data_IF_117277971186
#
_entry.id   IF_117277971186
#
_cell.length_a   1.000
_cell.length_b   1.000
_cell.length_c   1.000
_cell.angle_alpha   90.00
_cell.angle_beta   90.00
_cell.angle_gamma   90.00
#
_symmetry.space_group_name_H-M   'P 1'
#
loop_
_entity.id
_entity.type
_entity.pdbx_description
1 polymer ?
#
# COMPACT_ATOMS: atom_id res chain seq x y z
N UNK A 1 -18.11 -3.63 2.66
CA UNK A 1 -18.26 -2.30 1.96
C UNK A 1 -18.32 -3.40 1.03
N UNK A 2 -18.30 -5.40 0.28
CA UNK A 2 -18.83 -5.36 -0.85
C UNK A 2 -20.12 -5.88 -0.93
N UNK A 3 -20.82 -5.69 0.00
CA UNK A 3 -22.37 -6.16 0.35
C UNK A 3 -23.10 -4.60 -0.54
N UNK A 4 -22.58 -3.44 0.25
CA UNK A 4 -22.88 -2.19 -0.07
C UNK A 4 -22.61 -1.99 -1.31
N UNK A 5 -21.60 -2.40 -1.90
CA UNK A 5 -20.96 -2.14 -3.14
C UNK A 5 -21.90 -2.56 -4.78
N UNK A 6 -22.30 -4.06 -4.25
CA UNK A 6 -23.21 -5.06 -4.52
C UNK A 6 -24.82 -3.96 -4.63
N UNK A 7 -25.03 -3.73 -3.51
CA UNK A 7 -26.63 -3.21 -3.73
C UNK A 7 -26.35 -1.53 -4.93
N UNK A 8 -25.21 -0.87 -4.55
CA UNK A 8 -24.97 0.40 -5.56
C UNK A 8 -25.32 0.50 -6.82
N UNK A 9 -24.79 -0.95 -7.52
CA UNK A 9 -24.85 -1.76 -8.96
C UNK A 9 -26.06 -1.21 -9.39
N UNK A 10 -26.94 -1.67 -8.70
CA UNK A 10 -28.54 -1.71 -8.59
C UNK A 10 -28.80 -0.40 -9.05
N UNK A 11 -28.68 1.31 -8.71
CA UNK A 11 -29.06 2.28 -8.49
C UNK A 11 -28.67 2.99 -9.64
N UNK A 12 -29.99 3.63 -10.02
CA UNK A 12 -29.94 4.96 -11.06
C UNK A 12 -28.98 5.74 -10.85
N UNK A 13 -27.78 6.07 -11.07
CA UNK A 13 -26.77 7.45 -10.34
C UNK A 13 -26.50 8.77 -11.54
N UNK A 14 -27.38 8.49 -12.70
CA UNK A 14 -27.47 9.70 -13.45
C UNK A 14 -28.42 10.83 -12.58
N UNK A 15 -29.70 10.07 -12.14
CA UNK A 15 -30.22 10.89 -10.97
C UNK A 15 -29.58 11.62 -10.07
N UNK A 16 -28.50 11.03 -9.37
CA UNK A 16 -28.44 11.26 -8.29
C UNK A 16 -27.14 12.61 -8.35
N UNK A 17 -27.41 13.88 -8.11
CA UNK A 17 -27.14 15.15 -8.01
C UNK A 17 -26.28 15.29 -6.89
N UNK A 18 -26.32 15.32 -5.90
CA UNK A 18 -25.58 15.18 -4.85
C UNK A 18 -24.11 14.80 -4.90
N UNK A 19 -23.10 15.89 -4.62
CA UNK A 19 -21.77 15.34 -4.57
C UNK A 19 -21.41 13.91 -3.40
N UNK A 20 -22.16 14.89 -2.06
CA UNK A 20 -21.88 14.09 -0.89
C UNK A 20 -22.47 12.73 -0.89
N UNK A 21 -23.39 12.08 -1.52
CA UNK A 21 -23.97 10.71 -2.22
C UNK A 21 -22.92 10.34 -3.15
N UNK A 22 -22.22 10.59 -4.02
CA UNK A 22 -21.57 10.37 -5.18
C UNK A 22 -20.17 10.19 -4.68
N UNK A 23 -19.70 11.09 -3.91
CA UNK A 23 -18.51 10.66 -3.01
C UNK A 23 -18.60 9.52 -1.68
N UNK A 24 -19.53 9.55 -1.32
CA UNK A 24 -19.74 8.29 -0.41
C UNK A 24 -19.92 6.63 -1.32
N UNK A 25 -20.69 7.29 -2.46
CA UNK A 25 -20.43 5.43 -3.18
C UNK A 25 -18.95 5.52 -3.56
N UNK A 26 -18.17 6.36 -3.92
CA UNK A 26 -16.91 6.12 -4.82
C UNK A 26 -16.03 5.65 -3.40
N UNK A 27 -16.48 6.05 -2.38
CA UNK A 27 -15.40 5.40 -1.38
C UNK A 27 -15.72 4.20 -1.34
N UNK A 28 -16.97 3.56 -1.04
CA UNK A 28 -17.82 2.06 -1.00
C UNK A 28 -17.02 1.38 -2.36
N UNK A 29 -17.47 2.02 -3.23
CA UNK A 29 -16.98 1.03 -4.62
C UNK A 29 -14.92 0.82 -4.23
N UNK A 30 -14.36 1.87 -4.19
CA UNK A 30 -13.00 1.52 -3.81
C UNK A 30 -12.50 0.95 -2.72
N UNK A 31 -13.50 1.15 -1.61
CA UNK A 31 -13.45 -0.02 -0.25
C UNK A 31 -13.31 -1.22 -0.44
N UNK A 32 -14.43 -1.50 -1.40
CA UNK A 32 -14.49 -3.32 -2.13
C UNK A 32 -13.97 -3.46 -3.05
N UNK A 33 -12.69 -2.82 -3.54
CA UNK A 33 -12.00 -2.86 -4.42
C UNK A 33 -12.34 -3.28 -5.88
N UNK A 34 -13.57 -2.72 -6.33
CA UNK A 34 -14.21 -2.48 -7.31
C UNK A 34 -13.49 -0.90 -7.89
N UNK A 35 -12.32 -0.74 -8.15
CA UNK A 35 -11.95 0.36 -8.75
C UNK A 35 -12.46 0.90 -10.44
N UNK A 36 -13.38 -0.19 -11.37
CA UNK A 36 -13.44 0.15 -12.51
C UNK A 36 -14.99 1.16 -12.00
N UNK A 37 -15.70 0.62 -11.10
CA UNK A 37 -17.20 1.04 -10.61
C UNK A 37 -16.90 2.40 -10.34
N UNK A 38 -15.69 2.57 -9.24
CA UNK A 38 -15.32 3.70 -8.52
C UNK A 38 -15.01 4.67 -9.63
N UNK A 39 -14.26 4.73 -10.53
CA UNK A 39 -13.30 4.98 -11.89
C UNK A 39 -14.57 6.02 -12.32
N UNK A 40 -15.91 5.10 -12.99
CA UNK A 40 -17.14 5.33 -13.73
C UNK A 40 -18.15 6.64 -12.80
N UNK A 41 -18.10 6.37 -11.62
CA UNK A 41 -18.69 6.88 -10.37
C UNK A 41 -17.58 8.53 -9.54
N UNK A 42 -16.61 8.36 -10.34
CA UNK A 42 -15.78 9.75 -10.20
C UNK A 42 -15.99 10.37 -11.81
N UNK A 43 -15.91 9.52 -12.88
CA UNK A 43 -16.47 10.25 -14.30
C UNK A 43 -18.05 10.92 -14.10
N UNK A 44 -18.67 10.18 -13.49
CA UNK A 44 -19.62 10.61 -13.60
C UNK A 44 -19.93 12.64 -12.52
N UNK A 45 -19.46 12.09 -11.60
CA UNK A 45 -18.98 13.75 -10.58
C UNK A 45 -18.45 14.77 -11.51
N UNK A 46 -17.52 14.01 -11.97
CA UNK A 46 -16.00 15.00 -12.97
C UNK A 46 -17.32 15.91 -13.78
N UNK A 47 -17.86 15.01 -14.80
CA UNK A 47 -18.83 15.77 -16.10
C UNK A 47 -19.33 16.48 -15.46
N UNK A 48 -19.71 16.41 -14.60
CA UNK A 48 -20.71 17.47 -13.76
C UNK A 48 -19.93 18.39 -13.01
N UNK A 49 -19.01 18.90 -13.03
CA UNK A 49 -18.25 19.74 -12.51
C UNK A 49 -17.96 19.86 -10.52
N UNK A 50 -18.45 18.68 -9.95
CA UNK A 50 -17.90 18.03 -8.79
C UNK A 50 -16.87 17.39 -8.10
N UNK A 51 -17.01 17.77 -6.95
CA UNK A 51 -15.57 17.64 -6.22
C UNK A 51 -14.03 17.95 -6.36
N UNK A 52 -13.67 18.97 -7.39
CA UNK A 52 -13.13 19.52 -7.35
C UNK A 52 -11.68 19.27 -7.50
N UNK A 53 -10.61 19.58 -7.19
CA UNK A 53 -9.06 19.19 -7.41
C UNK A 53 -8.83 17.89 -6.46
N UNK A 54 -9.47 17.85 -5.60
CA UNK A 54 -9.37 16.66 -4.84
C UNK A 54 -10.19 15.38 -5.53
N UNK A 55 -11.48 15.41 -6.61
CA UNK A 55 -12.13 14.21 -6.94
C UNK A 55 -10.66 14.24 -8.42
N UNK A 56 -10.25 14.99 -8.86
CA UNK A 56 -9.21 15.09 -10.23
C UNK A 56 -7.69 14.23 -9.85
N UNK A 57 -7.58 14.32 -8.36
CA UNK A 57 -6.58 13.84 -7.74
C UNK A 57 -7.03 11.88 -7.83
N UNK A 58 -8.26 11.87 -6.84
CA UNK A 58 -8.81 10.82 -7.57
C UNK A 58 -9.17 10.33 -8.01
N UNK A 59 -9.64 10.33 -9.11
CA UNK A 59 -9.89 10.00 -10.51
C UNK A 59 -8.56 9.30 -11.19
N UNK A 60 -7.15 10.17 -11.05
CA UNK A 60 -6.50 10.10 -11.96
C UNK A 60 -5.87 8.88 -11.04
N UNK A 61 -5.85 8.25 -9.64
CA UNK A 61 -5.40 7.14 -8.70
C UNK A 61 -5.99 6.06 -9.43
N UNK A 62 -7.74 6.48 -9.72
CA UNK A 62 -8.53 5.23 -10.07
C UNK A 62 -7.87 4.64 -11.63
N UNK A 63 -7.81 5.85 -12.17
CA UNK A 63 -7.46 5.40 -13.60
C UNK A 63 -5.96 4.79 -13.61
N UNK A 64 -4.90 4.99 -12.84
CA UNK A 64 -3.34 4.37 -12.69
C UNK A 64 -4.24 2.85 -12.13
N UNK A 65 -5.31 2.38 -11.18
CA UNK A 65 -5.58 1.40 -10.84
C UNK A 65 -6.19 0.29 -11.92
N UNK A 66 -6.46 1.18 -13.09
CA UNK A 66 -7.33 0.21 -13.82
C UNK A 66 -6.00 0.02 -15.43
N UNK A 67 -5.42 0.81 -14.99
CA UNK A 67 -3.89 0.75 -16.10
C UNK A 67 -4.38 1.57 -17.34
N UNK A 68 -5.43 2.15 -17.13
CA UNK A 68 -5.86 2.98 -18.19
C UNK A 68 -4.54 4.62 -18.04
N UNK A 69 -3.20 4.49 -18.69
CA UNK A 69 -2.53 5.31 -18.29
C UNK A 69 -2.91 6.68 -18.74
N UNK A 70 -3.09 6.85 -20.28
CA UNK A 70 -3.52 8.00 -21.29
C UNK A 70 -4.07 9.15 -20.43
N UNK A 71 -5.85 8.34 -19.71
CA UNK A 71 -6.25 9.32 -19.23
C UNK A 71 -6.31 9.60 -17.55
N UNK A 72 -4.84 8.83 -17.39
CA UNK A 72 -4.18 8.90 -16.09
C UNK A 72 -3.09 10.24 -16.17
N UNK A 73 -2.38 10.35 -17.15
CA UNK A 73 -1.87 10.99 -17.51
C UNK A 73 -1.93 12.60 -17.63
N UNK A 74 -3.61 13.09 -18.38
CA UNK A 74 -4.20 13.97 -18.60
C UNK A 74 -4.34 14.77 -17.32
N UNK A 75 -5.26 13.46 -16.65
CA UNK A 75 -6.08 14.11 -15.08
C UNK A 75 -4.99 14.91 -14.43
N UNK A 76 -3.75 13.82 -14.19
CA UNK A 76 -2.26 13.95 -13.61
C UNK A 76 -1.93 15.95 -14.27
N UNK A 77 -1.67 15.91 -15.88
CA UNK A 77 -1.37 17.13 -15.63
C UNK A 77 -2.18 18.12 -15.39
N UNK A 78 -3.33 18.22 -15.81
CA UNK A 78 -4.58 18.87 -14.84
C UNK A 78 -4.49 19.49 -13.85
N UNK A 79 -4.49 18.27 -12.48
CA UNK A 79 -4.21 18.64 -11.55
C UNK A 79 -2.50 19.16 -10.89
N UNK A 80 -1.98 18.91 -11.32
CA UNK A 80 -0.49 19.01 -11.19
C UNK A 80 -1.01 20.87 -11.63
N UNK A 81 -1.69 21.59 -12.62
CA UNK A 81 -1.23 22.70 -13.08
C UNK A 81 -2.96 23.78 -12.06
N UNK A 82 -3.41 22.83 -11.14
CA UNK A 82 -4.64 23.39 -10.49
C UNK A 82 -3.82 23.49 -9.09
N UNK A 83 -3.11 22.39 -8.78
CA UNK A 83 -2.23 22.39 -7.73
C UNK A 83 -1.01 22.47 -7.73
N UNK A 84 -0.43 23.77 -8.49
CA UNK A 84 0.91 23.70 -8.45
C UNK A 84 1.99 23.45 -7.36
N UNK A 85 1.58 24.33 -6.63
CA UNK A 85 2.16 24.20 -4.51
C UNK A 85 1.60 22.98 -3.83
N UNK A 86 0.89 22.15 -4.67
CA UNK A 86 0.35 21.12 -3.73
C UNK A 86 1.29 19.71 -3.44
N UNK A 87 2.10 19.53 -3.01
CA UNK A 87 2.78 18.43 -3.03
C UNK A 87 2.70 16.86 -3.11
N UNK A 88 1.42 16.67 -3.05
CA UNK A 88 1.08 15.51 -3.17
C UNK A 88 1.13 15.09 -4.62
N UNK A 89 1.23 16.40 -5.27
CA UNK A 89 1.76 15.92 -7.04
C UNK A 89 2.48 15.35 -7.43
N UNK A 90 3.71 15.32 -6.52
CA UNK A 90 4.86 14.12 -6.76
C UNK A 90 4.25 13.15 -6.74
N UNK A 91 3.51 12.74 -5.46
CA UNK A 91 3.28 11.19 -5.00
C UNK A 91 2.24 10.51 -6.30
N UNK A 92 1.36 11.61 -6.23
CA UNK A 92 0.34 10.83 -8.11
C UNK A 92 1.30 10.76 -9.15
N UNK A 93 2.30 11.66 -9.12
CA UNK A 93 3.08 11.36 -10.60
C UNK A 93 4.55 10.27 -10.48
N UNK A 94 4.31 9.96 -9.00
CA UNK A 94 5.42 8.73 -8.44
C UNK A 94 4.35 7.29 -8.97
N UNK A 95 3.48 7.34 -8.15
CA UNK A 95 2.72 6.10 -8.32
C UNK A 95 1.94 5.67 -9.56
N UNK A 96 1.90 6.37 -10.78
CA UNK A 96 1.47 6.79 -12.21
C UNK A 96 2.94 6.39 -12.94
N UNK A 97 4.41 6.89 -12.88
CA UNK A 97 5.20 6.52 -13.42
C UNK A 97 5.87 4.60 -12.61
N UNK A 98 5.46 4.58 -11.83
CA UNK A 98 5.70 3.43 -11.04
C UNK A 98 4.46 2.16 -11.77
N UNK A 99 3.19 3.01 -11.94
CA UNK A 99 2.84 1.62 -12.74
C UNK A 99 2.84 1.31 -14.14
N UNK A 100 3.76 2.56 -14.79
CA UNK A 100 3.84 2.31 -16.03
C UNK A 100 5.36 1.76 -16.02
N UNK A 101 5.48 0.95 -15.50
CA UNK A 101 7.29 0.49 -14.94
C UNK A 101 8.30 1.27 -15.38
N UNK A 102 8.15 2.77 -15.39
CA UNK A 102 9.47 3.79 -15.53
C UNK A 102 10.62 3.04 -14.64
N UNK A 103 12.17 4.00 -14.96
CA UNK A 103 13.36 3.67 -14.66
C UNK A 103 13.26 4.05 -13.51
N UNK A 104 14.08 2.97 -12.28
CA UNK A 104 14.03 3.19 -10.70
C UNK A 104 14.64 5.05 -10.35
N UNK A 105 15.65 4.70 -11.29
CA UNK A 105 16.51 5.97 -11.48
C UNK A 105 15.25 7.35 -11.43
N UNK A 106 14.30 7.57 -12.24
CA UNK A 106 13.23 8.31 -12.73
C UNK A 106 12.46 8.59 -11.38
N UNK A 107 12.30 6.82 -11.03
CA UNK A 107 11.31 7.20 -9.34
C UNK A 107 11.84 7.73 -8.78
N UNK A 108 13.18 7.91 -8.62
CA UNK A 108 14.40 8.44 -7.49
C UNK A 108 14.14 10.18 -7.14
N UNK A 109 14.43 10.08 -8.48
CA UNK A 109 14.14 11.95 -8.71
C UNK A 109 13.18 12.57 -8.41
N UNK A 110 11.92 11.86 -8.85
CA UNK A 110 10.51 12.41 -7.96
C UNK A 110 10.32 12.05 -6.88
N UNK A 111 10.65 11.40 -5.78
CA UNK A 111 10.82 10.95 -4.43
C UNK A 111 11.83 11.96 -3.56
N UNK A 112 12.90 12.22 -4.24
CA UNK A 112 13.67 13.22 -3.89
C UNK A 112 13.49 14.91 -3.68
N UNK A 113 12.19 15.36 -5.20
CA UNK A 113 11.54 16.39 -5.29
C UNK A 113 10.25 16.42 -3.71
N UNK A 114 9.76 15.02 -3.84
CA UNK A 114 8.61 14.84 -2.23
C UNK A 114 9.42 14.93 -0.85
N UNK A 115 10.73 13.99 -0.67
CA UNK A 115 11.70 14.68 0.29
C UNK A 115 12.25 15.97 1.04
N UNK A 116 11.92 17.13 -0.68
CA UNK A 116 12.51 18.65 0.04
C UNK A 116 11.39 19.33 0.17
N UNK A 117 9.72 18.81 0.19
CA UNK A 117 8.97 19.51 0.51
C UNK A 117 8.24 18.73 1.65
N UNK A 118 8.49 17.88 1.89
CA UNK A 118 7.37 16.90 2.86
C UNK A 118 8.34 16.00 3.57
N UNK A 119 8.15 15.16 4.77
CA UNK A 119 8.71 14.24 5.28
C UNK A 119 7.60 13.08 5.62
N UNK A 120 7.70 11.94 4.85
CA UNK A 120 6.78 11.20 5.09
C UNK A 120 7.73 9.46 5.23
N UNK A 121 7.09 8.62 6.16
CA UNK A 121 7.90 7.80 6.41
C UNK A 121 7.75 6.53 5.66
N UNK A 122 6.84 6.34 4.61
CA UNK A 122 6.49 5.30 3.81
C UNK A 122 7.36 5.68 2.65
N UNK A 123 7.48 7.19 2.13
CA UNK A 123 8.20 7.78 1.27
C UNK A 123 9.85 7.45 1.22
N UNK A 124 9.91 8.28 2.12
CA UNK A 124 11.20 7.82 2.83
C UNK A 124 11.91 6.46 2.89
N UNK A 125 11.45 5.11 3.08
CA UNK A 125 11.55 4.03 3.16
C UNK A 125 11.43 4.06 1.35
N UNK A 126 10.41 3.93 0.80
CA UNK A 126 10.49 3.16 -0.83
C UNK A 126 11.89 4.28 -1.47
N UNK A 127 11.99 5.75 -1.05
CA UNK A 127 13.08 6.43 -1.72
C UNK A 127 14.32 5.39 -1.12
N UNK A 128 14.46 4.79 -0.04
CA UNK A 128 15.60 3.76 0.39
C UNK A 128 15.98 2.77 -0.10
N UNK A 129 14.98 2.08 -0.74
CA UNK A 129 14.93 0.88 -1.62
C UNK A 129 15.38 0.92 -2.97
N UNK A 130 14.23 2.25 -3.57
CA UNK A 130 15.27 2.63 -5.09
C UNK A 130 16.38 3.02 -4.88
N UNK A 131 17.07 3.67 -3.74
CA UNK A 131 18.19 3.94 -3.60
C UNK A 131 19.26 2.52 -3.79
N UNK A 132 18.48 1.66 -2.98
CA UNK A 132 19.67 0.21 -2.63
C UNK A 132 19.59 -0.25 -4.35
N UNK A 133 18.25 -0.63 -4.66
CA UNK A 133 18.22 -1.13 -6.03
C UNK A 133 19.04 -0.47 -7.16
N UNK A 134 19.48 1.34 -7.02
CA UNK A 134 20.13 1.77 -8.15
C UNK A 134 21.60 1.65 -7.60
N UNK A 135 21.63 1.02 -6.50
CA UNK A 135 23.65 1.02 -6.11
C UNK A 135 23.72 2.40 -5.44
N UNK A 136 22.81 3.29 -4.94
CA UNK A 136 23.59 4.46 -4.41
C UNK A 136 23.26 4.16 -2.92
N UNK A 137 24.45 3.11 -2.44
CA UNK A 137 24.54 2.65 -1.47
C UNK A 137 24.36 3.68 -0.13
N UNK A 138 24.79 5.02 -0.02
CA UNK A 138 25.15 5.97 0.71
C UNK A 138 23.96 6.54 1.14
N UNK A 139 23.54 6.91 0.29
CA UNK A 139 22.25 7.61 0.12
C UNK A 139 21.06 6.48 0.93
N UNK A 140 21.24 5.50 0.41
CA UNK A 140 20.67 4.40 1.21
C UNK A 140 20.63 4.46 2.74
N UNK A 141 22.08 3.79 2.87
CA UNK A 141 22.48 4.31 4.46
C UNK A 141 21.58 5.70 5.44
N UNK A 142 22.28 6.47 4.45
CA UNK A 142 21.79 7.81 5.48
C UNK A 142 20.40 7.77 5.64
N UNK A 143 19.17 7.38 4.34
CA UNK A 143 17.89 7.44 4.38
C UNK A 143 17.45 7.05 5.63
N UNK A 144 18.01 5.17 5.61
CA UNK A 144 17.40 4.38 6.95
C UNK A 144 17.79 4.95 8.17
N UNK A 145 19.34 6.06 8.45
CA UNK A 145 19.60 6.42 9.72
C UNK A 145 18.30 7.29 9.62
N UNK A 146 18.16 8.05 9.23
CA UNK A 146 17.13 9.32 8.91
C UNK A 146 16.02 8.86 9.73
N UNK A 147 15.31 7.43 9.03
CA UNK A 147 14.14 7.00 9.10
C UNK A 147 13.87 6.77 10.62
N UNK A 148 15.06 5.93 11.16
CA UNK A 148 15.31 5.16 12.88
C UNK A 148 14.94 6.67 13.97
N UNK A 149 16.14 8.04 13.23
CA UNK A 149 16.25 8.97 14.31
C UNK A 149 14.69 9.65 14.61
N UNK A 150 14.06 9.81 13.26
CA UNK A 150 13.18 10.61 13.30
C UNK A 150 11.68 10.03 14.04
N UNK A 151 11.29 8.76 13.33
CA UNK A 151 10.09 8.06 13.38
C UNK A 151 10.40 6.82 14.50
N UNK A 152 11.62 6.64 15.38
CA UNK A 152 12.07 6.14 16.30
C UNK A 152 11.63 4.69 16.18
N UNK A 153 9.89 4.22 15.88
CA UNK A 153 9.54 2.85 15.84
C UNK A 153 8.17 3.10 14.37
N UNK A 154 7.75 1.90 14.75
CA UNK A 154 6.91 1.68 13.17
C UNK A 154 7.53 0.57 12.18
N UNK A 155 5.92 0.02 10.86
CA UNK A 155 6.65 -0.70 10.40
C UNK A 155 7.88 -0.33 9.22
N UNK A 156 8.21 0.75 8.95
CA UNK A 156 8.93 1.52 7.78
C UNK A 156 10.21 1.50 8.71
N UNK A 157 10.00 1.91 9.73
CA UNK A 157 11.56 1.47 10.70
C UNK A 157 12.24 0.23 10.75
N UNK A 158 11.26 -0.60 10.85
CA UNK A 158 12.01 -1.87 11.09
C UNK A 158 12.05 -2.48 9.55
N UNK A 159 11.83 -2.28 8.45
CA UNK A 159 12.06 -2.80 6.92
C UNK A 159 13.26 -1.46 6.89
N UNK A 160 13.84 -0.28 7.06
CA UNK A 160 14.70 0.42 7.20
C UNK A 160 15.99 0.20 7.63
N UNK A 161 15.84 -0.77 9.01
CA UNK A 161 16.62 -1.17 9.43
C UNK A 161 17.09 -2.88 9.31
N UNK A 162 16.05 -3.60 8.46
CA UNK A 162 16.35 -4.87 7.66
C UNK A 162 17.28 -4.24 6.21
N UNK A 163 16.88 -3.71 5.98
CA UNK A 163 17.21 -3.24 4.83
C UNK A 163 18.79 -2.44 4.82
N UNK A 164 19.22 -1.89 5.69
CA UNK A 164 20.58 -1.33 6.68
C UNK A 164 20.84 -3.02 6.81
N UNK A 165 20.44 -3.86 7.35
CA UNK A 165 21.58 -5.00 7.46
C UNK A 165 21.46 -5.91 5.82
N UNK A 166 20.84 -5.64 5.40
CA UNK A 166 20.69 -6.16 3.91
C UNK A 166 21.84 -5.22 3.10
N UNK A 167 21.90 -4.31 3.00
CA UNK A 167 22.69 -3.36 2.62
C UNK A 167 24.81 -3.92 3.42
N UNK A 168 24.30 -4.39 4.05
CA UNK A 168 25.87 -5.16 4.73
C UNK A 168 27.05 -3.39 5.49
N UNK A 169 26.18 -2.62 5.52
CA UNK A 169 26.57 -1.50 6.22
C UNK A 169 26.81 -1.73 7.88
N UNK A 170 27.58 -0.73 8.41
CA UNK A 170 27.81 -0.63 10.00
C UNK A 170 26.22 0.17 10.24
N UNK A 171 25.78 -0.49 11.53
CA UNK A 171 24.54 -0.25 12.41
C UNK A 171 24.68 -0.26 13.44
N UNK A 172 24.36 1.20 13.93
CA UNK A 172 24.12 1.95 15.46
C UNK A 172 23.34 0.58 16.77
N UNK A 173 24.04 1.28 17.82
CA UNK A 173 23.46 0.28 18.72
C UNK A 173 21.20 0.09 18.91
N UNK A 174 21.00 1.41 18.50
CA UNK A 174 19.91 1.41 18.53
C UNK A 174 19.26 0.68 17.20
N UNK A 175 19.83 0.34 15.90
CA UNK A 175 19.06 -0.15 15.05
C UNK A 175 19.63 -1.51 14.90
N UNK A 176 20.67 -2.29 16.07
CA UNK A 176 20.89 -3.60 16.41
C UNK A 176 20.15 -4.30 17.50
N UNK A 177 19.57 -3.94 18.04
CA UNK A 177 18.91 -3.51 19.04
C UNK A 177 17.39 -3.60 18.61
N UNK A 178 16.63 -2.84 17.68
CA UNK A 178 15.58 -3.01 17.08
C UNK A 178 15.60 -4.39 16.16
N UNK A 179 16.48 -4.80 15.55
CA UNK A 179 17.22 -5.76 14.95
C UNK A 179 17.28 -7.00 15.50
N UNK A 180 17.39 -7.11 17.05
CA UNK A 180 17.58 -8.09 17.36
C UNK A 180 16.22 -8.62 18.14
N UNK A 181 15.65 -7.66 18.06
CA UNK A 181 13.71 -7.51 19.02
C UNK A 181 13.01 -8.28 17.64
N UNK A 182 12.88 -7.64 16.27
CA UNK A 182 12.49 -8.52 15.12
C UNK A 182 12.60 -9.77 15.22
N UNK A 183 14.11 -10.23 14.95
CA UNK A 183 14.23 -11.36 14.91
C UNK A 183 14.32 -12.32 15.97
N UNK A 184 13.77 -12.06 17.33
CA UNK A 184 12.92 -12.78 18.59
C UNK A 184 11.29 -12.95 18.23
N UNK A 185 10.96 -11.77 17.88
CA UNK A 185 9.21 -12.21 17.45
C UNK A 185 9.05 -12.80 15.84
N UNK A 186 10.06 -12.92 15.11
CA UNK A 186 9.66 -13.95 13.81
C UNK A 186 10.17 -15.52 14.59
N UNK A 187 11.05 -15.68 15.08
CA UNK A 187 11.45 -17.06 16.31
C UNK A 187 9.91 -17.42 17.08
N UNK A 188 9.39 -17.00 17.92
CA UNK A 188 8.21 -16.80 18.58
C UNK A 188 7.17 -16.89 17.74
N UNK A 189 6.91 -16.58 16.40
CA UNK A 189 5.69 -16.91 15.50
C UNK A 189 5.96 -18.39 14.79
N UNK A 190 7.40 -18.64 14.63
CA UNK A 190 7.61 -19.72 13.62
C UNK A 190 7.34 -20.87 14.66
N UNK A 191 7.83 -20.49 16.15
CA UNK A 191 7.69 -21.87 17.34
C UNK A 191 6.10 -21.80 17.41
N UNK A 192 5.62 -20.47 17.64
CA UNK A 192 3.65 -20.90 17.66
C UNK A 192 3.60 -21.17 17.00
N UNK A 193 3.93 -21.21 14.84
CA UNK A 193 3.02 -22.12 13.93
C UNK A 193 2.97 -23.56 13.84
N UNK A 194 4.44 -23.71 14.21
CA UNK A 194 4.75 -25.29 14.46
C UNK A 194 4.08 -25.92 15.68
N UNK A 195 3.81 -25.19 16.33
CA UNK A 195 2.76 -25.65 17.50
C UNK A 195 1.70 -26.12 17.39
N UNK A 196 1.08 -24.98 16.63
CA UNK A 196 -0.33 -25.26 16.05
C UNK A 196 -0.29 -26.47 14.86
N UNK A 197 0.72 -26.25 14.02
CA UNK A 197 0.41 -27.62 13.13
C UNK A 197 0.63 -28.70 13.67
N UNK A 198 1.29 -28.98 14.61
CA UNK A 198 1.36 -30.02 15.52
C UNK A 198 -0.21 -30.47 16.21
N UNK A 199 -0.13 -29.44 17.16
CA UNK A 199 -2.11 -30.07 17.77
C UNK A 199 -3.01 -30.15 16.54
N UNK A 200 -3.31 -29.54 15.25
CA UNK A 200 -3.84 -29.81 14.45
C UNK A 200 -3.57 -31.13 13.85
N UNK A 201 -2.59 -31.40 13.89
CA UNK A 201 -2.29 -33.03 13.45
C UNK A 201 -2.48 -34.24 14.18
N UNK A 202 -2.26 -33.98 15.89
CA UNK A 202 -2.49 -34.77 16.48
C UNK A 202 -4.00 -34.83 16.23
N UNK A 203 -4.89 -33.63 16.69
CA UNK A 203 -6.08 -33.64 16.40
C UNK A 203 -6.91 -34.65 15.60
N UNK A 204 -6.11 -34.39 14.10
CA UNK A 204 -6.99 -34.91 13.03
C UNK A 204 -6.56 -36.74 13.35
N UNK A 205 -5.44 -37.23 14.10
CA UNK A 205 -5.27 -38.71 14.55
C UNK A 205 -6.34 -38.86 15.27
N UNK A 206 -6.16 -38.32 16.24
CA UNK A 206 -7.33 -38.79 17.67
C UNK A 206 -9.19 -38.86 16.53
N UNK A 207 -9.12 -37.83 16.06
CA UNK A 207 -10.72 -37.93 15.19
C UNK A 207 -10.69 -39.14 13.89
N UNK A 208 -9.50 -39.86 13.36
CA UNK A 208 -9.33 -41.00 12.96
C UNK A 208 -9.70 -42.17 13.59
N UNK A 209 -9.03 -41.96 14.39
CA UNK A 209 -8.87 -43.06 15.56
C UNK A 209 -9.91 -42.95 16.13
N UNK A 210 -11.38 -42.53 16.68
CA UNK A 210 -12.19 -42.07 17.12
C UNK A 210 -13.06 -42.96 16.03
N UNK A 211 -12.80 -42.85 15.10
CA UNK A 211 -13.88 -43.18 13.88
C UNK A 211 -13.57 -44.52 13.50
N UNK A 212 -12.75 -45.11 13.62
CA UNK A 212 -11.93 -46.39 12.90
C UNK A 212 -13.01 -47.27 14.56
N UNK A 213 -12.47 -46.77 15.71
CA UNK A 213 -13.58 -47.94 16.84
C UNK A 213 -14.93 -47.42 16.88
N UNK A 214 -15.41 -46.70 15.85
CA UNK A 214 -17.02 -46.84 16.08
C UNK A 214 -17.36 -47.62 14.72
N UNK A 215 -16.69 -48.09 13.84
CA UNK A 215 -16.84 -49.00 12.88
C UNK A 215 -16.19 -50.08 12.82
N UNK A 216 -15.74 -50.61 13.70
CA UNK A 216 -15.32 -52.12 14.92
C UNK A 216 -16.41 -52.56 15.71
N UNK A 217 -17.53 -51.67 16.32
CA UNK A 217 -18.52 -52.24 17.23
C UNK A 217 -20.01 -52.49 16.22
N UNK A 218 -19.95 -52.82 14.93
CA UNK A 218 -21.00 -52.72 14.05
C UNK A 218 -21.29 -54.54 13.58
N UNK A 219 -20.02 -54.87 14.00
CA UNK A 219 -20.09 -56.73 13.39
C UNK A 219 -20.45 -57.50 14.38
#
# INVERSE_FOLDING_TARGET
>A
YKQAAEIAKQMNWNKVKDWSTLATIINVQEAAGDYEEARDMAILAYNRNLGGRKLIYKLTEFFIKVDDFENAEELYREYAKLSAHDVNKYILYYDLRRAQDAPDTELVDILEKYKEAEIDEKYMYELAELYYKTGRKEDCSKTCDNLVLWFQDGIYVEKAVKLKEKLGVTMTNTQKKILSEINARKSDEEANKERLFMEQKELARLKKDEVGDLLDEDD
#
